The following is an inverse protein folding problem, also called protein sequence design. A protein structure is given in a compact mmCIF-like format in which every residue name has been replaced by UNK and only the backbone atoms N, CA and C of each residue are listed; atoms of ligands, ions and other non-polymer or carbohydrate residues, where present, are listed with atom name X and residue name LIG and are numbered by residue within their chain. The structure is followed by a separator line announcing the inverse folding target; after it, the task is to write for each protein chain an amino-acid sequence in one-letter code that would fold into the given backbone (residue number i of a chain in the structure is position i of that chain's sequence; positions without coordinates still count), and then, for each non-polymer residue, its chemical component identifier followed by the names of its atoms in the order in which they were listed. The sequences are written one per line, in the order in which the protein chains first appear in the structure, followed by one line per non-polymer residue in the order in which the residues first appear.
data_IF_772836525667
#
_entry.id   IF_772836525667
#
_cell.length_a   1.000
_cell.length_b   1.000
_cell.length_c   1.000
_cell.angle_alpha   90.00
_cell.angle_beta   90.00
_cell.angle_gamma   90.00
#
_symmetry.space_group_name_H-M   'P 1'
#
loop_
_entity.id
_entity.type
_entity.pdbx_description
1 polymer ?
#
# COMPACT_ATOMS: atom_id res chain seq x y z
N UNK A 1 7.95 -25.12 -4.24
CA UNK A 1 7.47 -24.00 -3.26
C UNK A 1 8.23 -23.04 -2.29
N UNK A 2 8.82 -22.19 -3.34
CA UNK A 2 9.24 -21.14 -2.64
C UNK A 2 8.89 -20.10 -3.17
N UNK A 3 8.27 -19.30 -2.21
CA UNK A 3 7.59 -17.50 -2.22
C UNK A 3 8.45 -16.93 -2.54
N UNK A 4 9.37 -16.13 -3.77
CA UNK A 4 9.94 -14.69 -3.53
C UNK A 4 9.18 -13.54 -3.45
N UNK A 5 9.35 -12.77 -2.50
CA UNK A 5 8.95 -11.05 -2.65
C UNK A 5 9.90 -10.49 -3.50
N UNK A 6 9.56 -9.85 -4.25
CA UNK A 6 10.57 -8.72 -4.74
C UNK A 6 10.09 -7.49 -4.20
N UNK A 7 10.72 -6.89 -3.41
CA UNK A 7 10.23 -5.75 -2.93
C UNK A 7 11.26 -4.91 -2.20
N UNK A 8 10.51 -3.45 -1.96
CA UNK A 8 11.39 -2.24 -1.06
C UNK A 8 9.87 -1.85 -0.20
N UNK A 9 10.38 -2.04 1.33
CA UNK A 9 9.48 -2.20 1.94
C UNK A 9 9.00 -0.02 2.30
N UNK A 10 10.31 0.86 2.02
CA UNK A 10 9.54 2.17 1.74
C UNK A 10 7.96 1.67 0.83
N UNK A 11 8.08 1.27 -0.39
CA UNK A 11 6.92 1.27 -1.61
C UNK A 11 5.30 0.48 -0.69
N UNK A 12 4.39 1.54 -0.98
CA UNK A 12 3.32 0.88 -0.31
C UNK A 12 2.63 -0.50 -0.76
N UNK A 13 2.57 -0.57 -2.23
CA UNK A 13 2.16 -1.84 -3.10
C UNK A 13 2.63 -3.11 -2.52
N UNK A 14 4.54 -3.09 -1.62
CA UNK A 14 5.08 -3.61 -1.27
C UNK A 14 4.80 -4.12 0.03
N UNK A 15 4.47 -2.67 0.72
CA UNK A 15 4.34 -2.85 2.36
C UNK A 15 3.17 -3.88 2.55
N UNK A 16 2.04 -3.32 1.44
CA UNK A 16 0.67 -4.49 1.62
C UNK A 16 0.71 -5.73 1.40
N UNK A 17 1.67 -6.03 0.12
CA UNK A 17 2.04 -7.73 0.47
C UNK A 17 2.71 -8.16 1.28
N UNK A 18 3.85 -7.64 1.79
CA UNK A 18 4.57 -8.12 2.87
C UNK A 18 4.25 -8.25 4.52
N UNK A 19 3.33 -7.40 4.32
CA UNK A 19 1.69 -6.91 5.61
C UNK A 19 1.35 -8.40 5.88
N UNK A 20 0.67 -8.62 4.82
CA UNK A 20 -0.46 -9.80 4.74
C UNK A 20 0.48 -11.29 4.40
N UNK A 21 0.97 -11.60 3.93
CA UNK A 21 1.48 -12.49 3.88
C UNK A 21 2.21 -12.45 5.35
N UNK A 22 2.90 -11.58 5.80
CA UNK A 22 3.28 -12.30 7.61
C UNK A 22 1.76 -12.50 8.20
N UNK A 23 0.87 -11.70 8.02
CA UNK A 23 -0.36 -11.75 9.29
C UNK A 23 -0.84 -13.03 8.59
N UNK A 24 -0.79 -13.92 7.91
CA UNK A 24 -1.08 -15.16 7.13
C UNK A 24 0.28 -16.72 7.33
N UNK A 25 1.67 -15.84 7.87
CA UNK A 25 2.48 -16.42 8.31
C UNK A 25 2.53 -17.50 7.16
N UNK A 26 2.90 -17.30 5.75
CA UNK A 26 3.31 -17.16 4.95
C UNK A 26 4.56 -17.27 4.81
N UNK A 27 5.52 -18.14 4.70
CA UNK A 27 7.11 -18.86 4.20
C UNK A 27 7.38 -17.92 3.39
N UNK A 28 8.38 -16.89 2.88
CA UNK A 28 8.77 -16.45 1.49
C UNK A 28 10.33 -15.74 2.08
N UNK A 29 11.02 -15.78 0.83
CA UNK A 29 12.29 -14.99 0.68
C UNK A 29 11.61 -13.33 0.43
N UNK A 30 11.89 -12.51 1.15
CA UNK A 30 12.10 -10.89 0.91
C UNK A 30 13.22 -10.82 -0.39
N UNK A 31 13.29 -10.58 -1.17
CA UNK A 31 14.21 -10.39 -1.99
C UNK A 31 14.27 -8.39 -2.16
N UNK A 32 15.32 -7.79 -1.44
CA UNK A 32 15.50 -6.45 -1.42
C UNK A 32 15.66 -6.01 -2.80
N UNK A 33 14.58 -4.60 -3.05
CA UNK A 33 14.86 -4.02 -4.76
C UNK A 33 14.59 -2.95 -4.13
N UNK A 34 15.91 -2.25 -4.02
CA UNK A 34 16.07 -0.83 -3.99
C UNK A 34 16.68 0.35 -5.50
N UNK A 35 15.80 0.82 -4.79
CA UNK A 35 16.27 2.36 -6.27
C UNK A 35 17.63 2.37 -6.49
N UNK A 36 18.22 2.24 -7.67
CA UNK A 36 19.48 2.30 -8.09
C UNK A 36 20.48 1.53 -8.12
N UNK A 37 20.04 0.48 -7.19
CA UNK A 37 20.88 -0.82 -7.03
C UNK A 37 21.25 -1.37 -8.34
N UNK A 38 22.43 -2.10 -8.35
CA UNK A 38 22.93 -3.08 -9.74
C UNK A 38 21.52 -3.99 -9.74
N UNK A 39 20.69 -4.65 -8.61
CA UNK A 39 19.82 -5.94 -8.77
C UNK A 39 18.68 -5.08 -9.66
N UNK A 40 18.41 -3.71 -9.26
CA UNK A 40 17.39 -2.71 -9.57
C UNK A 40 17.51 -2.56 -11.23
N UNK A 41 18.80 -2.19 -11.83
CA UNK A 41 19.27 -2.11 -12.72
C UNK A 41 19.33 -3.53 -13.98
N UNK A 42 19.83 -4.53 -13.23
CA UNK A 42 19.91 -5.80 -14.00
C UNK A 42 18.75 -5.86 -14.95
N UNK A 43 19.31 -6.66 -16.47
CA UNK A 43 18.33 -7.24 -17.15
C UNK A 43 17.45 -8.69 -16.71
N UNK A 44 18.58 -9.14 -15.51
CA UNK A 44 17.25 -10.27 -14.31
C UNK A 44 15.85 -9.73 -13.86
N UNK A 45 16.16 -8.36 -13.31
CA UNK A 45 15.24 -7.81 -12.88
C UNK A 45 13.92 -7.63 -13.76
N UNK A 46 14.34 -6.76 -14.65
CA UNK A 46 13.70 -6.35 -16.14
C UNK A 46 13.26 -7.25 -16.38
N UNK A 47 13.49 -8.98 -16.67
CA UNK A 47 12.78 -10.25 -17.11
C UNK A 47 11.78 -10.83 -16.41
N UNK A 48 11.92 -10.17 -15.34
CA UNK A 48 11.06 -10.30 -14.07
C UNK A 48 9.81 -9.51 -13.92
N UNK A 49 10.06 -8.08 -14.02
CA UNK A 49 9.47 -7.34 -14.39
C UNK A 49 9.46 -6.20 -15.44
N UNK A 50 8.56 -6.13 -16.49
CA UNK A 50 9.31 -5.57 -17.62
C UNK A 50 8.97 -3.58 -17.20
N UNK A 51 8.27 -3.42 -16.29
CA UNK A 51 7.56 -2.08 -15.91
C UNK A 51 8.81 -1.94 -15.32
N UNK A 52 10.30 -2.79 -14.40
CA UNK A 52 10.94 -2.54 -13.18
C UNK A 52 10.81 -1.78 -12.17
N UNK A 53 8.94 -2.08 -11.72
CA UNK A 53 8.21 -1.93 -10.42
C UNK A 53 8.30 -2.99 -9.15
N UNK A 54 8.47 -2.66 -8.22
CA UNK A 54 7.76 -3.23 -7.15
C UNK A 54 6.83 -3.21 -6.33
N UNK A 55 5.76 -3.99 -5.95
CA UNK A 55 6.47 -5.40 -5.97
C UNK A 55 6.38 -6.37 -7.15
N UNK A 56 6.92 -7.46 -7.14
CA UNK A 56 6.63 -8.35 -7.77
C UNK A 56 6.81 -9.83 -6.48
N UNK A 57 6.29 -10.95 -7.69
CA UNK A 57 6.72 -12.26 -7.06
C UNK A 57 6.98 -13.33 -7.75
N UNK A 58 7.80 -14.39 -7.29
CA UNK A 58 7.94 -15.76 -8.04
C UNK A 58 7.57 -16.79 -6.81
N UNK A 59 6.41 -17.08 -7.57
CA UNK A 59 6.12 -18.65 -6.85
C UNK A 59 5.70 -19.97 -7.86
N UNK A 60 7.63 -20.50 -7.17
CA UNK A 60 8.07 -21.52 -8.33
C UNK A 60 8.16 -20.61 -9.48
N UNK A 61 7.54 -21.57 -10.62
CA UNK A 61 8.03 -20.93 -12.12
C UNK A 61 7.08 -19.77 -12.20
N UNK A 62 6.22 -19.10 -11.49
CA UNK A 62 4.72 -18.39 -11.97
C UNK A 62 5.49 -16.91 -11.32
N UNK A 63 5.55 -15.89 -12.42
CA UNK A 63 5.70 -14.63 -11.91
C UNK A 63 4.53 -13.99 -12.03
N UNK A 64 4.66 -12.93 -11.00
CA UNK A 64 2.94 -12.06 -10.93
C UNK A 64 3.93 -11.12 -10.65
N UNK A 65 3.07 -9.77 -11.08
CA UNK A 65 2.96 -8.60 -10.83
C UNK A 65 2.10 -7.91 -10.50
N UNK A 66 2.06 -6.19 -10.11
CA UNK A 66 0.95 -5.47 -9.78
C UNK A 66 0.59 -6.10 -8.15
N UNK A 67 0.90 -5.27 -7.60
CA UNK A 67 0.52 -5.71 -6.16
C UNK A 67 -0.90 -5.92 -5.57
N UNK A 68 -1.77 -5.30 -6.44
CA UNK A 68 -3.26 -5.50 -5.74
C UNK A 68 -3.75 -7.20 -6.53
N UNK A 69 -3.09 -7.48 -7.78
CA UNK A 69 -3.01 -8.74 -8.17
C UNK A 69 -2.79 -10.00 -7.47
N UNK A 70 -1.49 -9.23 -7.38
CA UNK A 70 -0.24 -10.32 -6.00
C UNK A 70 -1.54 -10.46 -5.00
N UNK A 71 -2.10 -9.39 -4.31
CA UNK A 71 -3.00 -9.87 -3.00
C UNK A 71 -4.29 -10.77 -3.32
N UNK A 72 -4.72 -10.28 -4.55
CA UNK A 72 -6.01 -11.43 -4.74
C UNK A 72 -5.31 -13.16 -5.36
N UNK A 73 -4.48 -13.28 -6.00
CA UNK A 73 -3.35 -14.08 -6.37
C UNK A 73 -3.54 -15.09 -4.81
N UNK A 74 -2.54 -14.37 -3.96
CA UNK A 74 -2.41 -15.06 -2.64
C UNK A 74 -3.36 -15.37 -1.83
N UNK A 75 -4.49 -14.54 -1.61
CA UNK A 75 -5.74 -14.87 -1.30
C UNK A 75 -6.23 -16.13 -1.88
N UNK A 76 -6.63 -16.36 -3.33
CA UNK A 76 -6.98 -17.67 -3.67
C UNK A 76 -5.97 -18.71 -3.58
N UNK A 77 -4.06 -18.68 -3.52
CA UNK A 77 -3.38 -19.85 -3.73
C UNK A 77 -3.33 -20.59 -2.36
N UNK A 78 -3.63 -19.55 -1.47
CA UNK A 78 -3.26 -19.78 0.63
C UNK A 78 -4.33 -20.10 1.04
N UNK A 79 -5.59 -19.76 0.77
CA UNK A 79 -6.82 -20.13 0.89
C UNK A 79 -7.21 -19.25 1.69
N UNK A 80 -7.30 -17.94 1.78
CA UNK A 80 -7.58 -16.74 2.43
C UNK A 80 -9.13 -16.28 2.12
N UNK A 81 -9.66 -17.26 1.64
CA UNK A 81 -11.05 -17.48 0.93
C UNK A 81 -12.69 -17.41 1.91
N UNK A 82 -11.75 -18.05 3.48
CA UNK A 82 -13.33 -18.18 4.33
C UNK A 82 -14.01 -16.69 4.22
N UNK A 83 -14.93 -16.75 4.83
CA UNK A 83 -16.21 -15.74 5.62
C UNK A 83 -15.77 -14.85 5.84
N UNK A 84 -14.69 -14.92 7.09
CA UNK A 84 -14.17 -12.88 7.44
C UNK A 84 -12.67 -13.34 7.16
N UNK A 85 -12.59 -13.57 6.30
CA UNK A 85 -10.65 -13.57 6.10
C UNK A 85 -10.39 -12.66 4.87
N UNK A 86 -9.66 -12.53 4.36
CA UNK A 86 -8.53 -11.29 3.48
C UNK A 86 -9.73 -11.27 2.11
N UNK A 87 -9.62 -12.02 1.55
CA UNK A 87 -10.38 -11.95 0.30
C UNK A 87 -11.80 -13.19 -0.22
N UNK A 88 -12.58 -13.00 0.75
CA UNK A 88 -14.27 -14.23 1.08
C UNK A 88 -14.31 -14.41 -0.39
N UNK A 89 -14.83 -15.28 -0.66
CA UNK A 89 -15.81 -16.11 -1.80
C UNK A 89 -17.26 -15.23 -1.78
N UNK A 90 -17.88 -14.71 -1.18
CA UNK A 90 -19.23 -13.81 -1.11
C UNK A 90 -19.12 -12.64 -2.61
N UNK A 91 -20.02 -12.94 -3.49
CA UNK A 91 -19.68 -12.01 -4.06
C UNK A 91 -19.76 -10.91 -4.26
N UNK A 92 -20.88 -10.11 -2.89
CA UNK A 92 -21.50 -8.96 -3.05
C UNK A 92 -19.86 -8.19 -2.19
N UNK A 93 -19.07 -8.66 -1.60
CA UNK A 93 -17.60 -8.63 -0.46
C UNK A 93 -16.65 -8.39 -1.62
N UNK A 94 -16.37 -9.49 -2.39
CA UNK A 94 -15.20 -9.49 -3.20
C UNK A 94 -15.72 -8.43 -4.31
N UNK A 95 -16.59 -8.55 -4.94
CA UNK A 95 -17.18 -7.19 -5.20
C UNK A 95 -16.71 -5.80 -4.43
N UNK A 96 -17.08 -5.51 -3.67
CA UNK A 96 -16.20 -4.24 -3.20
C UNK A 96 -15.05 -4.12 -2.89
N UNK A 97 -13.95 -5.42 -2.33
CA UNK A 97 -12.71 -5.31 -2.98
C UNK A 97 -12.45 -4.72 -3.37
N UNK A 98 -12.64 -5.55 -4.81
CA UNK A 98 -12.45 -5.49 -5.90
C UNK A 98 -12.95 -4.04 -6.47
N UNK A 99 -13.53 -3.35 -6.09
CA UNK A 99 -14.33 -2.23 -6.40
C UNK A 99 -13.01 -0.83 -6.27
N UNK A 100 -12.62 -1.32 -4.39
CA UNK A 100 -11.65 -0.64 -3.57
C UNK A 100 -10.47 -0.49 -4.32
N UNK A 101 -9.91 -1.46 -4.37
CA UNK A 101 -8.56 -2.36 -5.22
C UNK A 101 -8.51 -1.41 -6.65
N UNK A 102 -9.27 -1.36 -7.59
CA UNK A 102 -9.35 -0.62 -9.06
C UNK A 102 -9.13 0.88 -8.66
N UNK A 103 -10.39 1.22 -7.60
CA UNK A 103 -9.98 2.87 -7.61
C UNK A 103 -9.07 3.45 -7.06
N UNK A 104 -8.51 2.82 -6.21
CA UNK A 104 -7.37 3.31 -5.72
C UNK A 104 -6.18 3.68 -5.99
N UNK A 105 -6.00 3.04 -7.62
CA UNK A 105 -4.58 2.91 -8.88
C UNK A 105 -4.77 4.74 -9.22
N UNK A 106 -6.26 5.16 -8.97
CA UNK A 106 -5.85 6.74 -10.09
C UNK A 106 -6.64 7.86 -8.69
N UNK A 107 -7.10 7.24 -7.23
CA UNK A 107 -7.12 7.92 -6.62
C UNK A 107 -6.50 7.93 -4.87
N UNK A 108 -6.46 7.32 -3.89
CA UNK A 108 -5.76 7.64 -2.46
C UNK A 108 -3.80 6.85 -3.18
N UNK A 109 -3.96 6.37 -4.29
CA UNK A 109 -2.45 6.23 -4.85
C UNK A 109 -1.81 7.27 -5.77
N UNK A 110 -2.35 8.24 -5.01
CA UNK A 110 -2.23 9.81 -5.92
C UNK A 110 -1.43 10.26 -4.73
N UNK A 111 -1.34 10.23 -3.50
CA UNK A 111 -0.77 10.77 -1.91
C UNK A 111 0.75 10.32 -2.35
N UNK A 112 1.07 9.00 -2.87
CA UNK A 112 2.61 8.69 -2.97
C UNK A 112 2.97 9.85 -4.01
N UNK A 113 2.29 9.89 -4.92
CA UNK A 113 2.90 10.90 -6.44
C UNK A 113 3.03 12.02 -6.17
N UNK A 114 1.93 13.07 -5.95
CA UNK A 114 1.49 13.90 -5.67
C UNK A 114 2.04 14.64 -4.34
N UNK A 115 2.28 13.89 -3.56
CA UNK A 115 2.59 14.60 -1.95
C UNK A 115 4.09 14.39 -1.27
N UNK A 116 4.20 12.80 -0.68
CA UNK A 116 5.16 12.09 -0.45
C UNK A 116 6.59 12.10 -1.45
N UNK A 117 6.27 11.89 -2.74
CA UNK A 117 7.65 12.00 -3.72
C UNK A 117 8.02 13.69 -3.87
N UNK A 118 7.27 14.54 -3.82
CA UNK A 118 7.38 15.72 -4.13
C UNK A 118 7.75 16.61 -3.34
N UNK A 119 7.77 15.99 -1.69
CA UNK A 119 7.87 16.50 -0.71
C UNK A 119 9.45 15.98 -0.64
N UNK A 120 9.56 14.80 -1.02
CA UNK A 120 11.35 14.02 -0.76
C UNK A 120 11.97 14.91 -1.85
N UNK A 121 11.57 15.50 -2.96
CA UNK A 121 12.14 16.03 -3.94
C UNK A 121 12.58 17.28 -3.40
N UNK A 122 11.50 17.91 -2.62
CA UNK A 122 11.88 19.38 -1.89
C UNK A 122 12.86 19.40 -1.23
N UNK A 123 12.99 18.40 -0.54
CA UNK A 123 13.70 18.28 0.76
C UNK A 123 15.02 17.84 0.43
N UNK A 124 15.43 17.61 -1.12
CA UNK A 124 17.04 17.18 -1.66
C UNK A 124 16.35 18.29 -2.58
N UNK A 125 16.10 19.53 -2.70
CA UNK A 125 16.46 20.59 -3.70
C UNK A 125 16.45 20.11 -5.16
N UNK A 126 15.71 19.26 -5.18
CA UNK A 126 15.65 18.33 -6.98
C UNK A 126 14.02 18.14 -6.87
N UNK A 127 13.19 19.25 -6.57
CA UNK A 127 11.77 18.88 -7.45
C UNK A 127 11.67 19.98 -8.28
N UNK A 128 10.96 19.17 -9.37
CA UNK A 128 10.67 20.09 -10.24
C UNK A 128 9.16 20.54 -10.37
N UNK A 129 9.28 21.84 -11.61
CA UNK A 129 7.31 22.03 -11.52
C UNK A 129 6.79 21.12 -11.28
N UNK A 130 6.71 20.35 -12.00
CA UNK A 130 5.69 19.42 -11.82
C UNK A 130 5.19 19.09 -10.46
N UNK A 131 6.08 18.59 -9.68
CA UNK A 131 6.74 18.47 -8.23
C UNK A 131 5.86 19.61 -7.08
N UNK A 132 6.22 20.91 -7.67
CA UNK A 132 5.97 21.98 -7.16
C UNK A 132 4.46 22.41 -7.48
N UNK A 133 3.62 21.96 -8.74
CA UNK A 133 2.44 22.33 -9.15
C UNK A 133 1.37 21.16 -8.39
N UNK A 134 1.97 19.36 -7.88
CA UNK A 134 1.61 18.65 -7.40
C UNK A 134 0.97 19.05 -5.77
N UNK A 135 1.87 20.23 -5.27
CA UNK A 135 2.00 20.26 -3.90
C UNK A 135 1.48 21.25 -3.86
N UNK A 136 0.85 22.04 -4.49
CA UNK A 136 -0.06 22.99 -4.66
C UNK A 136 -1.49 22.97 -4.65
N UNK A 137 -1.37 21.42 -5.12
CA UNK A 137 -2.63 20.86 -4.92
C UNK A 137 -3.27 19.78 -3.94
N UNK A 138 -2.16 19.70 -3.52
CA UNK A 138 -2.20 18.81 -2.24
C UNK A 138 -3.32 18.97 -1.27
N UNK A 139 -4.43 19.67 -0.86
CA UNK A 139 -4.91 19.94 0.19
C UNK A 139 -6.30 19.52 -0.47
N UNK A 140 -6.49 20.06 -1.98
CA UNK A 140 -7.58 19.47 -2.42
C UNK A 140 -7.52 18.23 -2.63
N UNK A 141 -6.66 17.76 -2.87
CA UNK A 141 -6.43 16.17 -3.09
C UNK A 141 -6.93 14.79 -2.05
N UNK A 142 -6.24 15.81 -0.58
CA UNK A 142 -6.39 15.24 -0.13
C UNK A 142 -7.76 15.46 1.01
N UNK A 143 -8.87 16.25 0.85
CA UNK A 143 -10.10 16.94 0.78
C UNK A 143 -11.17 15.90 0.24
N UNK A 144 -10.51 15.85 -1.23
CA UNK A 144 -11.54 14.99 -1.90
C UNK A 144 -11.68 13.40 -1.52
N UNK A 145 -10.36 12.65 -1.78
CA UNK A 145 -10.13 11.39 -1.19
C UNK A 145 -10.74 11.26 0.11
N UNK A 146 -10.68 11.92 1.20
CA UNK A 146 -10.59 11.60 2.26
C UNK A 146 -12.32 11.24 2.65
N UNK A 147 -12.86 12.51 1.76
CA UNK A 147 -14.24 12.94 1.73
C UNK A 147 -15.46 11.40 1.17
N UNK A 148 -14.23 11.04 0.18
CA UNK A 148 -14.65 9.58 -0.54
C UNK A 148 -14.94 8.29 0.18
N UNK A 149 -13.35 8.03 1.44
CA UNK A 149 -13.05 7.29 2.12
C UNK A 149 -14.16 7.50 3.25
N UNK A 150 -14.33 8.45 3.90
CA UNK A 150 -15.71 8.79 4.69
C UNK A 150 -16.86 8.16 4.48
N UNK A 151 -17.36 8.35 3.06
CA UNK A 151 -18.38 7.70 2.30
C UNK A 151 -18.80 6.15 2.35
N UNK A 152 -17.12 5.52 1.75
CA UNK A 152 -16.78 4.29 1.48
C UNK A 152 -17.39 3.25 3.00
N UNK A 153 -16.76 4.11 4.12
CA UNK A 153 -16.79 3.70 5.49
C UNK A 153 -18.30 3.04 6.07
N UNK A 154 -19.04 2.39 5.56
CA UNK A 154 -20.72 2.09 5.65
C UNK A 154 -20.56 1.54 7.11
N UNK A 155 -19.39 0.43 7.05
CA UNK A 155 -19.19 -0.32 8.12
C UNK A 155 -17.47 0.06 9.09
N UNK A 156 -17.04 -1.26 9.44
CA UNK A 156 -15.81 -0.38 10.48
C UNK A 156 -14.45 -0.37 9.04
N UNK A 157 -14.62 -1.61 7.97
CA UNK A 157 -13.73 -1.68 7.02
C UNK A 157 -14.01 -1.41 6.17
N UNK A 158 -13.60 -1.32 4.78
CA UNK A 158 -13.39 -0.66 3.49
C UNK A 158 -14.61 -1.30 2.70
N UNK A 159 -14.57 -2.59 2.66
CA UNK A 159 -15.34 -3.29 1.64
C UNK A 159 -16.83 -3.77 1.98
N UNK A 160 -17.10 -2.60 3.23
CA UNK A 160 -18.25 -2.53 3.74
C UNK A 160 -18.61 -3.88 4.96
N UNK A 161 -17.12 -4.66 5.51
CA UNK A 161 -17.11 -5.77 6.79
C UNK A 161 -16.73 -5.00 7.94
N UNK A 162 -17.38 -6.12 8.61
CA UNK A 162 -16.14 -6.49 10.43
C UNK A 162 -15.36 -6.82 10.54
N UNK A 163 -14.40 -6.95 9.58
CA UNK A 163 -13.26 -7.53 9.41
C UNK A 163 -11.83 -6.72 8.39
N UNK A 164 -11.11 -7.08 8.42
CA UNK A 164 -10.04 -6.64 7.55
C UNK A 164 -9.96 -6.90 6.61
N UNK A 165 -9.86 -6.27 5.19
CA UNK A 165 -9.49 -7.19 3.80
C UNK A 165 -8.37 -6.63 3.19
N UNK A 166 -8.07 -7.38 1.99
CA UNK A 166 -6.98 -6.81 1.19
C UNK A 166 -6.84 -5.64 0.65
N UNK A 167 -8.12 -4.93 0.46
CA UNK A 167 -8.70 -3.38 0.44
C UNK A 167 -8.08 -2.80 1.60
N UNK A 168 -7.96 -3.09 2.79
CA UNK A 168 -7.59 -2.08 4.32
C UNK A 168 -6.81 -2.09 4.73
N UNK A 169 -5.66 -3.18 4.17
CA UNK A 169 -4.30 -3.21 4.23
C UNK A 169 -3.54 -2.43 2.49
N UNK A 170 -4.15 -2.62 1.74
CA UNK A 170 -3.43 -1.59 0.82
C UNK A 170 -3.76 -0.07 0.78
N UNK A 171 -5.36 -0.06 1.19
CA UNK A 171 -5.54 1.71 1.38
C UNK A 171 -4.71 2.38 2.81
N UNK A 172 -4.60 1.31 3.98
CA UNK A 172 -3.99 1.96 5.11
C UNK A 172 -2.31 2.03 4.78
N UNK A 173 -1.58 1.31 3.80
CA UNK A 173 -0.34 1.76 3.76
C UNK A 173 0.23 2.85 3.08
N UNK A 174 -0.84 3.58 1.60
CA UNK A 174 -0.73 4.59 1.25
C UNK A 174 -1.36 5.97 2.38
N UNK A 175 -2.32 5.41 3.19
CA UNK A 175 -2.75 6.74 3.85
C UNK A 175 -1.62 6.75 5.21
N UNK A 176 -1.13 5.84 5.67
CA UNK A 176 -0.37 5.92 6.58
C UNK A 176 0.98 6.86 6.67
N UNK A 177 1.48 6.94 5.40
CA UNK A 177 2.74 8.26 5.25
C UNK A 177 2.10 9.45 5.56
N UNK A 178 0.92 9.86 4.87
CA UNK A 178 0.66 11.27 5.53
C UNK A 178 0.35 11.20 6.98
N UNK A 179 -0.17 10.20 7.65
CA UNK A 179 -0.19 10.33 9.25
C UNK A 179 1.54 10.14 9.83
N UNK A 180 2.07 9.92 9.34
CA UNK A 180 3.75 9.77 9.66
C UNK A 180 3.84 11.03 9.70
N UNK A 181 4.05 12.13 8.21
CA UNK A 181 3.84 13.08 7.67
C UNK A 181 3.16 14.53 8.80
N UNK A 182 2.13 14.20 9.49
CA UNK A 182 1.75 14.66 10.35
C UNK A 182 0.23 15.51 10.12
N UNK A 183 -0.17 15.11 9.01
CA UNK A 183 -1.17 15.61 8.57
C UNK A 183 -2.16 15.12 9.15
N UNK A 184 -3.13 16.26 9.34
CA UNK A 184 -4.62 16.19 10.37
C UNK A 184 -6.15 15.60 9.49
N UNK A 185 -6.24 14.98 10.14
CA UNK A 185 -7.57 13.91 9.56
C UNK A 185 -8.87 14.03 10.79
N UNK A 186 -8.74 15.03 11.58
CA UNK A 186 -9.68 15.02 12.39
C UNK A 186 -11.39 15.75 11.59
N UNK A 187 -10.95 15.75 10.58
CA UNK A 187 -12.51 16.08 10.18
C UNK A 187 -13.27 15.07 9.69
N UNK A 188 -12.56 13.60 9.29
CA UNK A 188 -13.12 12.63 9.01
C UNK A 188 -12.88 11.43 10.25
N UNK A 189 -14.40 11.32 11.02
CA UNK A 189 -14.09 10.55 12.36
C UNK A 189 -14.66 8.71 11.87
N UNK A 190 -15.32 8.89 10.45
CA UNK A 190 -15.26 7.52 10.19
C UNK A 190 -13.79 7.03 10.18
N UNK A 191 -13.15 7.78 9.03
CA UNK A 191 -11.22 7.24 8.38
C UNK A 191 -10.46 7.32 9.86
N UNK A 192 -10.66 8.34 10.52
CA UNK A 192 -10.05 8.14 11.59
C UNK A 192 -10.55 6.90 12.54
N UNK A 193 -11.66 6.49 13.21
CA UNK A 193 -12.09 5.25 13.73
C UNK A 193 -11.03 4.06 12.87
N UNK A 194 -11.50 3.83 11.63
CA UNK A 194 -10.60 2.92 10.91
C UNK A 194 -9.28 3.25 10.89
N UNK A 195 -7.96 4.54 10.77
CA UNK A 195 -6.86 4.14 11.10
C UNK A 195 -6.83 3.39 12.53
N UNK A 196 -7.24 4.00 13.87
CA UNK A 196 -7.33 2.96 14.45
C UNK A 196 -7.27 1.26 14.95
N UNK A 197 -8.53 0.97 13.92
CA UNK A 197 -8.52 -0.36 13.94
C UNK A 197 -7.69 -0.69 13.03
N UNK A 198 -6.97 -0.49 12.42
CA UNK A 198 -5.53 -0.92 10.93
C UNK A 198 -4.64 -0.39 12.14
N UNK A 199 -4.20 0.21 13.11
CA UNK A 199 -3.12 0.25 13.77
C UNK A 199 -2.84 -1.34 14.88
N UNK A 200 -4.41 -1.77 15.23
CA UNK A 200 -4.40 -2.57 16.00
C UNK A 200 -3.92 -3.96 15.18
N UNK A 201 -3.68 -3.89 14.26
CA UNK A 201 -3.64 -5.06 13.42
C UNK A 201 -2.19 -6.05 13.69
N UNK A 202 -1.84 -7.12 13.71
CA UNK A 202 -0.99 -7.88 13.81
C UNK A 202 0.21 -7.09 13.37
N UNK A 203 1.51 -6.97 13.32
CA UNK A 203 2.85 -6.76 12.59
C UNK A 203 2.80 -5.33 12.05
N UNK A 204 1.46 -4.34 12.48
CA UNK A 204 1.30 -3.05 12.33
C UNK A 204 2.76 -2.38 12.65
N UNK A 205 3.32 -2.35 13.95
CA UNK A 205 4.40 -1.46 13.88
C UNK A 205 5.86 -1.94 12.66
N UNK A 206 5.93 -3.27 12.81
CA UNK A 206 7.21 -3.63 12.28
C UNK A 206 7.35 -3.30 10.73
N UNK A 207 5.80 -4.11 10.22
CA UNK A 207 6.19 -3.75 8.80
C UNK A 207 5.80 -1.81 7.75
N UNK A 208 5.82 -1.13 9.14
CA UNK A 208 5.74 0.67 8.50
C UNK A 208 7.30 0.52 9.50
N UNK A 209 7.91 -0.07 9.71
CA UNK A 209 9.38 0.73 10.06
C UNK A 209 10.39 0.94 9.59
N UNK A 210 10.04 0.59 8.42
CA UNK A 210 10.97 1.12 7.18
C UNK A 210 10.35 2.57 6.29
N UNK A 211 9.49 2.89 6.64
CA UNK A 211 9.05 3.71 5.95
C UNK A 211 8.90 5.16 6.96
N UNK A 212 8.66 4.67 9.00
CA UNK A 212 9.47 6.02 9.47
C UNK A 212 10.67 6.21 9.30
N UNK A 213 11.84 5.60 9.18
CA UNK A 213 12.88 5.46 9.32
C UNK A 213 13.41 6.41 8.04
N UNK A 214 12.91 6.11 6.67
CA UNK A 214 13.06 6.73 5.44
C UNK A 214 12.81 8.07 5.27
N UNK A 215 11.31 8.44 6.09
CA UNK A 215 10.70 9.55 6.38
C UNK A 215 11.68 10.77 7.45
N UNK A 216 12.23 10.02 8.87
CA UNK A 216 13.23 10.47 9.24
C UNK A 216 14.47 11.15 8.87
N UNK A 217 15.01 10.25 7.98
CA UNK A 217 16.31 10.55 7.38
C UNK A 217 15.66 12.09 6.26
N UNK A 218 14.87 12.22 6.12
CA UNK A 218 14.07 13.57 5.05
C UNK A 218 13.86 15.02 5.85
N UNK A 219 13.99 14.27 7.66
CA UNK A 219 12.75 15.66 8.74
C UNK A 219 11.41 15.39 8.10
N UNK A 220 10.74 14.77 7.37
CA UNK A 220 9.53 14.38 7.10
C UNK A 220 8.89 13.64 7.83
N UNK A 221 9.07 13.02 9.29
CA UNK A 221 8.54 12.33 10.03
C UNK A 221 8.04 13.28 10.91
N UNK A 222 6.98 13.14 11.49
CA UNK A 222 6.28 14.01 12.42
C UNK A 222 6.48 13.97 14.26
#
# INVERSE_FOLDING_TARGET
MSLKLYANLISQPSRSVAWVLKVKGVDHELVPVLPGSDFFKSDEFKALNPNRLVPAIKDDDFVLTEGMAILQYLGDRYDWTGPKDLYPKDLKIRAKINEFLHWHHTNTRLFTLNIVRPEIAKKLNADSPKDQAALEGKDALIEKEFTLLETFLVNDFIANTDFPTIADYTAYCEIDQLELMGYDFSKYPKVCAWIARMKTQPFNDEIHEPLKGFLKSFGLLA
#
